data_IF_265534429019
#
_entry.id   IF_265534429019
#
_cell.length_a   1.000
_cell.length_b   1.000
_cell.length_c   1.000
_cell.angle_alpha   90.00
_cell.angle_beta   90.00
_cell.angle_gamma   90.00
#
_symmetry.space_group_name_H-M   'P 1'
#
loop_
_entity.id
_entity.type
_entity.pdbx_description
1 polymer ?
#
# COMPACT_ATOMS: atom_id res chain seq x y z
N UNK A 1 18.21 21.01 19.39
CA UNK A 1 17.11 20.61 19.40
C UNK A 1 17.79 19.55 18.47
N UNK A 2 17.27 17.91 18.80
CA UNK A 2 16.96 16.97 17.80
C UNK A 2 16.27 16.93 16.90
N UNK A 3 16.20 16.90 16.07
CA UNK A 3 15.01 16.35 14.91
C UNK A 3 14.37 15.25 15.08
N UNK A 4 13.26 15.50 15.23
CA UNK A 4 12.10 14.09 15.02
C UNK A 4 11.22 13.82 13.38
N UNK A 5 12.16 12.94 12.60
CA UNK A 5 11.35 12.60 11.45
C UNK A 5 10.47 11.59 11.70
N UNK A 6 9.40 11.40 10.88
CA UNK A 6 8.72 9.79 10.65
C UNK A 6 9.02 9.68 9.27
N UNK A 7 8.89 8.21 9.08
CA UNK A 7 8.81 7.73 7.90
C UNK A 7 7.55 6.82 7.76
N UNK A 8 6.37 7.59 7.23
CA UNK A 8 5.83 6.80 6.77
C UNK A 8 5.49 5.97 5.71
N UNK A 9 5.17 5.00 5.85
CA UNK A 9 4.97 3.92 4.53
C UNK A 9 3.82 3.23 4.47
N UNK A 10 3.01 3.04 3.80
CA UNK A 10 1.67 2.73 3.70
C UNK A 10 2.22 0.74 3.09
N UNK A 11 1.43 0.87 4.28
CA UNK A 11 1.42 -1.46 4.20
C UNK A 11 0.33 -1.86 2.63
N UNK A 12 1.62 -2.47 2.05
CA UNK A 12 1.02 -3.00 0.51
C UNK A 12 0.07 -2.08 0.21
N UNK A 13 0.45 -1.50 -0.49
CA UNK A 13 -0.42 0.45 -0.50
C UNK A 13 -1.16 0.11 -1.62
N UNK A 14 -0.77 -0.73 -2.50
CA UNK A 14 -1.47 -0.66 -4.15
C UNK A 14 -2.72 -1.94 -3.99
N UNK A 15 -2.43 -3.12 -3.19
CA UNK A 15 -3.03 -3.80 -3.15
C UNK A 15 -4.03 -3.30 -2.21
N UNK A 16 -4.33 -2.63 -0.93
CA UNK A 16 -4.65 -2.01 0.06
C UNK A 16 -5.89 -1.10 -0.75
N UNK A 17 -5.12 -0.38 -1.67
CA UNK A 17 -6.20 0.60 -2.30
C UNK A 17 -6.97 0.29 -3.41
N UNK A 18 -6.28 -1.29 -3.79
CA UNK A 18 -7.27 -1.77 -4.69
C UNK A 18 -8.88 -2.26 -3.54
N UNK A 19 -7.97 -2.67 -2.92
CA UNK A 19 -9.27 -3.97 -1.95
C UNK A 19 -10.65 -2.19 -1.32
N UNK A 20 -10.28 -1.26 -1.54
CA UNK A 20 -11.13 -0.41 -0.91
C UNK A 20 -11.66 -0.11 -1.79
N UNK A 21 -11.45 0.22 -3.00
CA UNK A 21 -11.98 0.42 -4.37
C UNK A 21 -12.93 -0.77 -4.81
N UNK A 22 -12.74 -1.78 -4.43
CA UNK A 22 -13.38 -2.93 -4.55
C UNK A 22 -15.01 -2.89 -3.63
N UNK A 23 -15.04 -3.08 -2.44
CA UNK A 23 -15.32 -2.75 -1.26
C UNK A 23 -16.58 -1.21 -1.75
N UNK A 24 -16.04 -0.41 -2.16
CA UNK A 24 -16.89 0.79 -2.71
C UNK A 24 -17.76 0.66 -3.71
N UNK A 25 -17.20 -0.58 -4.35
CA UNK A 25 -17.72 -1.01 -5.27
C UNK A 25 -18.92 -1.89 -5.44
N UNK A 26 -19.15 -2.40 -4.20
CA UNK A 26 -20.31 -3.65 -3.73
C UNK A 26 -20.00 -4.73 -3.77
N UNK A 27 -18.54 -5.01 -3.69
CA UNK A 27 -18.26 -6.11 -3.22
C UNK A 27 -17.37 -6.74 -2.13
N UNK A 28 -18.09 -8.20 -1.61
CA UNK A 28 -18.66 -8.42 0.03
C UNK A 28 -17.20 -8.64 0.03
N UNK A 29 -16.21 -9.63 -0.46
CA UNK A 29 -14.97 -9.83 -0.17
C UNK A 29 -13.76 -9.08 -0.04
N UNK A 30 -13.04 -8.71 0.59
CA UNK A 30 -11.97 -8.02 1.06
C UNK A 30 -10.52 -8.85 0.69
N UNK A 31 -9.93 -8.39 -0.08
CA UNK A 31 -8.96 -9.06 -1.02
C UNK A 31 -7.30 -9.01 -0.25
N UNK A 32 -8.02 -8.22 1.25
CA UNK A 32 -6.32 -7.93 2.11
C UNK A 32 -6.61 -9.07 2.96
N UNK A 33 -7.64 -10.11 3.39
CA UNK A 33 -7.99 -10.82 3.88
C UNK A 33 -7.74 -12.38 3.37
N UNK A 34 -7.66 -12.52 1.86
CA UNK A 34 -7.60 -13.52 1.27
C UNK A 34 -6.09 -13.74 0.76
N UNK A 35 -5.53 -14.91 0.36
CA UNK A 35 -4.54 -15.20 -0.56
C UNK A 35 -4.31 -14.58 -1.71
N UNK A 36 -4.07 -13.07 -2.14
CA UNK A 36 -4.28 -12.48 -3.42
C UNK A 36 -3.25 -11.52 -3.55
N UNK A 37 -3.07 -11.41 -5.32
CA UNK A 37 -2.06 -10.57 -5.80
C UNK A 37 -2.59 -9.36 -6.61
N UNK A 38 -2.07 -8.58 -6.72
CA UNK A 38 -2.22 -7.23 -7.78
C UNK A 38 -1.40 -7.72 -8.93
N UNK A 39 -1.85 -8.39 -9.62
CA UNK A 39 -1.22 -8.74 -11.12
C UNK A 39 -0.98 -8.12 -12.74
N UNK A 40 -0.47 -8.46 -13.54
CA UNK A 40 -0.93 -8.52 -14.70
C UNK A 40 -1.35 -9.84 -15.04
N UNK A 41 -1.56 -10.07 -16.52
CA UNK A 41 -2.42 -10.61 -17.20
C UNK A 41 -2.15 -11.84 -17.15
N UNK A 42 -2.92 -13.14 -15.94
CA UNK A 42 -2.81 -14.76 -15.56
C UNK A 42 -2.64 -14.96 -16.98
N UNK A 43 -3.35 -14.87 -17.95
CA UNK A 43 -3.25 -15.43 -18.83
C UNK A 43 -2.00 -15.59 -20.04
N UNK A 44 -0.91 -14.84 -19.24
CA UNK A 44 0.30 -14.35 -19.90
C UNK A 44 1.42 -14.85 -18.74
N UNK A 45 2.23 -15.83 -19.37
CA UNK A 45 3.24 -16.31 -18.32
C UNK A 45 4.69 -14.92 -17.83
N UNK A 46 4.10 -13.98 -18.67
CA UNK A 46 5.02 -12.98 -18.28
C UNK A 46 4.72 -12.21 -17.30
N UNK A 47 3.50 -12.36 -16.90
CA UNK A 47 2.85 -11.66 -16.18
C UNK A 47 3.47 -11.97 -14.10
N UNK A 48 3.52 -10.49 -13.86
CA UNK A 48 4.55 -10.25 -12.40
C UNK A 48 3.66 -10.17 -11.96
N UNK A 49 3.86 -10.60 -10.12
CA UNK A 49 3.36 -10.06 -9.03
C UNK A 49 3.81 -8.24 -8.90
N UNK A 50 2.28 -7.43 -8.53
CA UNK A 50 2.94 -6.26 -8.22
C UNK A 50 2.95 -6.14 -6.78
N UNK A 51 1.76 -6.20 -6.45
CA UNK A 51 1.57 -6.18 -4.72
C UNK A 51 0.96 -7.35 -4.33
N UNK A 52 0.79 -8.22 -2.88
CA UNK A 52 0.97 -9.34 -2.69
C UNK A 52 -0.24 -8.75 -1.14
N UNK A 53 -0.86 -9.80 -0.67
CA UNK A 53 -1.75 -9.93 0.76
C UNK A 53 -0.16 -10.64 1.43
N UNK A 54 -0.77 -9.73 3.00
CA UNK A 54 -0.12 -10.61 4.28
C UNK A 54 -0.45 -12.30 4.05
N UNK A 55 -1.67 -12.47 3.86
CA UNK A 55 -2.06 -14.14 3.18
C UNK A 55 -1.08 -14.97 2.31
N UNK A 56 -1.09 -14.19 0.94
CA UNK A 56 -0.08 -14.63 0.23
C UNK A 56 1.93 -14.38 0.32
N UNK A 57 2.33 -13.34 0.99
CA UNK A 57 2.91 -13.48 2.08
C UNK A 57 3.68 -14.52 2.64
N UNK A 58 2.68 -15.34 3.24
CA UNK A 58 3.03 -16.41 4.15
C UNK A 58 3.46 -17.51 3.21
N UNK A 59 3.31 -17.83 2.13
CA UNK A 59 3.04 -19.03 1.12
C UNK A 59 4.46 -18.42 0.56
N UNK A 60 5.20 -17.74 0.92
CA UNK A 60 6.37 -17.31 0.52
C UNK A 60 6.35 -16.25 -1.21
N UNK A 61 5.35 -16.22 -1.75
CA UNK A 61 5.22 -14.98 -2.88
C UNK A 61 5.83 -13.39 -2.82
N UNK A 62 6.90 -13.72 -3.62
CA UNK A 62 7.61 -12.30 -3.82
C UNK A 62 6.74 -11.49 -4.66
N UNK A 63 7.16 -10.46 -4.66
CA UNK A 63 7.15 -9.30 -5.36
C UNK A 63 7.76 -9.04 -6.71
N UNK A 64 7.59 -9.09 -7.90
CA UNK A 64 8.37 -9.48 -9.09
C UNK A 64 8.57 -10.99 -9.16
N UNK A 65 7.91 -11.58 -8.55
CA UNK A 65 8.11 -12.87 -9.16
C UNK A 65 7.08 -13.22 -10.44
N UNK A 66 6.91 -14.11 -10.97
CA UNK A 66 6.29 -14.91 -11.87
C UNK A 66 4.64 -14.97 -11.49
N UNK A 67 3.36 -14.20 -11.70
CA UNK A 67 2.67 -15.59 -11.29
C UNK A 67 1.88 -16.72 -11.79
N UNK A 68 2.52 -17.17 -12.81
CA UNK A 68 3.09 -18.71 -12.60
C UNK A 68 3.73 -19.52 -11.69
N UNK A 69 4.70 -19.02 -11.10
CA UNK A 69 5.74 -19.67 -9.79
C UNK A 69 4.50 -18.87 -8.71
N UNK A 70 3.93 -18.12 -8.35
CA UNK A 70 3.13 -17.62 -7.55
C UNK A 70 1.99 -18.63 -6.78
N UNK A 71 1.37 -18.94 -7.96
CA UNK A 71 0.16 -19.93 -8.02
C UNK A 71 0.71 -21.45 -7.81
N UNK A 72 1.57 -21.26 -7.98
CA UNK A 72 2.67 -23.06 -7.67
C UNK A 72 2.58 -23.17 -6.00
N UNK A 73 3.11 -21.81 -5.80
CA UNK A 73 3.46 -21.87 -4.22
C UNK A 73 2.25 -21.70 -3.43
N UNK A 74 0.81 -20.84 -3.97
CA UNK A 74 -0.41 -20.97 -3.37
C UNK A 74 -1.13 -21.27 -4.21
N UNK A 75 -1.56 -22.77 -4.78
CA UNK A 75 -2.82 -22.93 -5.65
C UNK A 75 -4.35 -22.05 -6.00
N UNK A 76 -4.63 -21.88 -4.50
CA UNK A 76 -5.68 -20.62 -4.28
C UNK A 76 -5.58 -19.46 -4.15
N UNK A 77 -4.56 -19.09 -5.01
CA UNK A 77 -4.41 -17.71 -4.90
C UNK A 77 -5.01 -17.02 -5.91
N UNK A 78 -5.46 -15.89 -5.52
CA UNK A 78 -6.65 -14.90 -6.49
C UNK A 78 -5.72 -13.84 -7.07
N UNK A 79 -6.26 -13.55 -8.10
CA UNK A 79 -5.30 -12.56 -8.85
C UNK A 79 -6.50 -11.66 -9.40
N UNK A 80 -5.82 -10.19 -9.12
CA UNK A 80 -6.86 -9.24 -9.35
C UNK A 80 -5.86 -8.19 -10.46
N UNK A 81 -6.73 -7.40 -11.36
CA UNK A 81 -6.12 -6.70 -11.79
C UNK A 81 -5.41 -5.32 -11.02
N UNK A 82 -4.62 -4.17 -10.82
CA UNK A 82 -4.34 -3.21 -10.76
C UNK A 82 -5.38 -2.32 -11.00
N UNK A 83 -5.61 -1.46 -9.85
CA UNK A 83 -6.75 0.00 -10.07
C UNK A 83 -5.22 0.93 -11.50
N UNK A 84 -6.14 2.01 -11.97
CA UNK A 84 -5.41 2.61 -12.37
C UNK A 84 -4.27 3.99 -12.25
N UNK A 85 -3.31 4.14 -12.32
CA UNK A 85 -2.28 5.67 -11.50
C UNK A 85 -3.70 6.54 -10.97
N UNK A 86 -4.08 6.84 -11.89
CA UNK A 86 -4.94 8.15 -11.05
C UNK A 86 -5.52 7.70 -10.19
N UNK A 87 -6.36 6.44 -9.48
CA UNK A 87 -6.94 5.60 -8.34
C UNK A 87 -5.30 6.16 -7.60
N UNK A 88 -4.68 5.22 -7.83
CA UNK A 88 -3.38 5.58 -6.75
C UNK A 88 -2.98 6.80 -6.07
N UNK A 89 -2.89 8.04 -7.56
CA UNK A 89 -2.42 9.59 -6.88
C UNK A 89 -3.99 9.55 -6.16
N UNK A 90 -4.74 9.90 -6.28
CA UNK A 90 -6.08 9.93 -5.78
C UNK A 90 -5.71 9.42 -3.96
N UNK A 91 -5.26 8.23 -3.66
CA UNK A 91 -5.21 8.13 -2.46
C UNK A 91 -4.09 8.41 -1.65
N UNK A 92 -2.97 8.60 -2.38
CA UNK A 92 -2.02 9.05 -1.82
C UNK A 92 -1.83 10.89 -1.78
N UNK A 93 -2.93 11.16 -2.23
CA UNK A 93 -2.96 12.69 -1.97
C UNK A 93 -4.40 12.93 -0.63
N UNK A 94 -4.69 12.12 -0.80
CA UNK A 94 -5.67 12.00 0.92
C UNK A 94 -4.85 11.59 1.75
N UNK A 95 -3.65 11.05 1.73
CA UNK A 95 -2.45 10.17 3.00
C UNK A 95 -2.00 11.48 2.91
N UNK A 96 -1.45 12.47 1.77
CA UNK A 96 -0.27 13.56 2.32
C UNK A 96 -1.50 14.54 3.18
N UNK A 97 -3.21 14.86 2.28
CA UNK A 97 -3.89 15.56 3.00
C UNK A 97 -4.34 15.45 4.29
N UNK A 98 -3.94 14.19 4.50
CA UNK A 98 -4.46 14.22 6.44
C UNK A 98 -3.33 14.35 6.98
N UNK A 99 -1.79 14.10 6.24
CA UNK A 99 -0.56 14.00 7.21
C UNK A 99 -0.15 15.82 7.44
N UNK A 100 -0.53 16.66 6.74
CA UNK A 100 -0.54 18.40 6.84
C UNK A 100 -0.86 18.71 7.94
N UNK A 101 -2.49 17.56 8.71
CA UNK A 101 -2.98 18.41 9.97
C UNK A 101 -2.24 17.99 10.86
N UNK A 102 -1.34 17.73 10.80
CA UNK A 102 0.32 17.20 11.58
C UNK A 102 1.20 18.03 11.51
N UNK A 103 1.69 18.27 10.58
CA UNK A 103 2.54 19.08 10.34
C UNK A 103 2.56 19.85 8.50
N UNK A 104 3.08 21.16 8.57
CA UNK A 104 3.59 21.03 7.02
C UNK A 104 4.61 20.91 5.96
N UNK A 105 5.94 20.24 7.27
CA UNK A 105 6.87 19.46 6.77
C UNK A 105 7.02 18.59 6.14
N UNK A 106 6.56 18.11 5.13
CA UNK A 106 6.51 16.81 4.56
C UNK A 106 7.24 16.67 3.27
N UNK A 107 7.98 15.69 3.13
CA UNK A 107 8.59 15.59 1.87
C UNK A 107 7.66 14.15 1.32
N UNK A 108 7.72 14.11 0.27
CA UNK A 108 7.02 12.83 -0.64
C UNK A 108 7.96 12.15 -1.15
N UNK A 109 8.01 11.53 -0.55
CA UNK A 109 9.13 10.21 -1.46
C UNK A 109 8.63 9.64 -2.17
N UNK A 110 7.48 9.28 -2.11
CA UNK A 110 7.03 8.35 -3.04
C UNK A 110 5.75 8.25 -3.07
N UNK A 111 5.04 7.28 -3.83
CA UNK A 111 3.18 7.66 -4.10
C UNK A 111 2.85 7.35 -2.68
N UNK A 112 3.22 6.18 -2.03
CA UNK A 112 3.27 5.77 -0.27
C UNK A 112 3.63 5.72 0.51
N UNK A 113 4.80 6.96 0.48
CA UNK A 113 5.76 6.83 1.92
C UNK A 113 5.84 8.41 1.88
N UNK A 114 6.05 9.01 2.71
CA UNK A 114 6.35 10.51 2.91
C UNK A 114 7.38 10.19 4.57
N UNK A 115 8.16 11.52 4.46
CA UNK A 115 8.95 11.93 5.31
C UNK A 115 8.24 13.10 6.51
N UNK A 116 7.68 13.35 7.71
CA UNK A 116 7.52 14.15 8.12
C UNK A 116 8.55 14.52 9.17
N UNK A 117 8.76 16.52 9.23
CA UNK A 117 9.47 16.67 10.28
C UNK A 117 8.13 16.96 11.22
N UNK A 118 8.57 16.44 12.85
CA UNK A 118 7.49 16.50 13.88
C UNK A 118 8.28 17.31 14.91
N UNK A 119 9.12 17.65 14.79
CA UNK A 119 9.99 18.21 15.90
C UNK A 119 9.35 19.08 16.39
N UNK A 120 8.76 19.92 15.77
CA UNK A 120 8.01 21.20 16.87
C UNK A 120 7.12 20.71 17.27
N UNK A 121 6.13 19.88 16.73
CA UNK A 121 4.96 19.49 17.57
C UNK A 121 5.04 18.42 18.14
N UNK A 122 6.28 17.37 18.47
CA UNK A 122 6.41 16.87 19.86
C UNK A 122 7.06 17.62 20.76
N UNK A 123 7.60 18.84 20.64
CA UNK A 123 8.23 20.00 21.71
C UNK A 123 7.18 20.36 21.98
N UNK A 124 5.93 21.16 21.21
CA UNK A 124 4.93 21.57 21.90
C UNK A 124 3.85 20.71 22.52
N UNK A 125 3.38 19.54 22.31
CA UNK A 125 3.09 18.51 22.76
C UNK A 125 4.02 18.35 24.52
N UNK A 126 5.18 18.01 24.34
CA UNK A 126 5.72 17.84 25.44
C UNK A 126 5.63 19.02 26.67
N UNK A 127 5.49 20.06 26.18
CA UNK A 127 5.56 21.65 26.53
C UNK A 127 4.09 21.87 27.37
N UNK A 128 3.23 21.23 26.71
CA UNK A 128 2.12 21.91 26.97
C UNK A 128 1.34 20.46 27.62
N UNK A 129 1.68 19.56 28.46
CA UNK A 129 1.24 18.25 29.04
C UNK A 129 1.44 18.70 30.49
#
# INVERSE_FOLDING_TARGET
MEREILHIDVNNAFLSWCALERLKSGETIDIREIPAIIGGDETRRAGIVLAKSMSAKRYGIKTAETIYSAKRKCPKLKVFPSCDYKTYKEYSNKLYNMLLEYTDKIERFSIDECFMDMTRVFDERYYFK
#
